data_IF_160056394594
#
_entry.id   IF_160056394594
#
_cell.length_a   1.000
_cell.length_b   1.000
_cell.length_c   1.000
_cell.angle_alpha   90.00
_cell.angle_beta   90.00
_cell.angle_gamma   90.00
#
_symmetry.space_group_name_H-M   'P 1'
#
loop_
_entity.id
_entity.type
_entity.pdbx_description
1 polymer ?
#
# COMPACT_ATOMS: atom_id res chain seq x y z
N UNK A 1 -38.27 3.29 -25.17
CA UNK A 1 -37.41 4.67 -24.22
C UNK A 1 -37.07 4.32 -22.95
N UNK A 2 -37.88 3.81 -21.87
CA UNK A 2 -37.20 3.42 -20.12
C UNK A 2 -36.44 2.83 -20.16
N UNK A 3 -36.47 1.30 -20.71
CA UNK A 3 -35.74 0.91 -20.68
C UNK A 3 -34.07 1.06 -21.63
N UNK A 4 -33.97 1.59 -22.07
CA UNK A 4 -32.92 2.08 -22.83
C UNK A 4 -31.91 2.99 -21.91
N UNK A 5 -32.48 4.17 -20.68
CA UNK A 5 -32.25 4.83 -19.91
C UNK A 5 -31.59 3.92 -18.36
N UNK A 6 -32.22 2.97 -18.57
CA UNK A 6 -31.91 1.83 -17.80
C UNK A 6 -30.57 1.30 -17.74
N UNK A 7 -30.59 1.16 -19.48
CA UNK A 7 -28.88 -0.13 -19.85
C UNK A 7 -27.95 0.99 -19.73
N UNK A 8 -28.55 2.11 -20.31
CA UNK A 8 -27.44 3.07 -20.50
C UNK A 8 -27.04 3.52 -18.60
N UNK A 9 -27.49 3.83 -17.72
CA UNK A 9 -27.29 4.01 -16.35
C UNK A 9 -26.40 2.53 -15.65
N UNK A 10 -26.86 1.57 -16.16
CA UNK A 10 -26.17 0.18 -15.91
C UNK A 10 -24.59 0.45 -16.43
N UNK A 11 -24.81 0.78 -17.71
CA UNK A 11 -23.73 0.81 -18.39
C UNK A 11 -22.29 1.99 -18.10
N UNK A 12 -22.71 3.00 -17.57
CA UNK A 12 -22.16 4.02 -16.96
C UNK A 12 -21.66 3.72 -15.72
N UNK A 13 -22.48 3.19 -14.59
CA UNK A 13 -22.03 3.00 -13.13
C UNK A 13 -20.79 1.64 -13.72
N UNK A 14 -21.08 0.56 -14.25
CA UNK A 14 -20.09 -0.37 -14.88
C UNK A 14 -18.35 0.36 -15.19
N UNK A 15 -18.79 1.37 -16.00
CA UNK A 15 -17.33 1.87 -16.82
C UNK A 15 -16.92 2.69 -15.80
N UNK A 16 -17.84 3.25 -14.80
CA UNK A 16 -17.19 4.50 -14.04
C UNK A 16 -16.20 3.57 -12.71
N UNK A 17 -17.00 2.15 -12.50
CA UNK A 17 -16.65 1.64 -11.81
C UNK A 17 -15.21 0.58 -12.11
N UNK A 18 -15.58 0.43 -13.18
CA UNK A 18 -13.55 0.02 -13.61
C UNK A 18 -12.90 0.94 -14.13
N UNK A 19 -13.03 2.25 -14.23
CA UNK A 19 -11.91 2.95 -14.12
C UNK A 19 -11.42 3.57 -12.83
N UNK A 20 -12.48 3.52 -11.66
CA UNK A 20 -12.09 3.77 -10.37
C UNK A 20 -11.10 2.84 -9.79
N UNK A 21 -11.39 1.69 -10.42
CA UNK A 21 -10.55 0.19 -9.77
C UNK A 21 -8.93 0.40 -10.70
N UNK A 22 -9.55 1.03 -11.78
CA UNK A 22 -7.96 1.22 -12.43
C UNK A 22 -6.96 2.54 -11.93
N UNK A 23 -7.25 3.59 -11.33
CA UNK A 23 -6.85 4.78 -10.85
C UNK A 23 -6.59 4.86 -9.30
N UNK A 24 -6.22 3.56 -9.07
CA UNK A 24 -5.46 3.05 -7.71
C UNK A 24 -4.31 2.49 -7.91
N UNK A 25 -3.27 3.12 -7.23
CA UNK A 25 -1.98 3.20 -7.07
C UNK A 25 -1.78 1.81 -6.11
N UNK A 26 -1.08 1.08 -6.37
CA UNK A 26 -0.71 -0.13 -6.01
C UNK A 26 1.04 -0.18 -5.63
N UNK A 27 1.15 -0.09 -4.18
CA UNK A 27 2.79 -0.42 -3.94
C UNK A 27 2.82 -1.92 -2.87
N UNK A 28 3.71 -2.35 -3.02
CA UNK A 28 4.47 -3.70 -2.54
C UNK A 28 5.87 -3.75 -2.15
N UNK A 29 5.83 -4.42 -0.54
CA UNK A 29 7.14 -4.20 0.23
C UNK A 29 6.77 -4.98 1.33
N UNK A 30 8.00 -4.92 2.50
CA UNK A 30 7.87 -5.48 3.50
C UNK A 30 7.57 -4.32 4.86
N UNK A 31 6.68 -4.82 5.45
CA UNK A 31 6.90 -3.60 6.91
C UNK A 31 7.63 -4.02 7.86
N UNK A 32 8.09 -2.48 7.56
CA UNK A 32 9.27 -2.73 8.99
C UNK A 32 9.07 -1.69 10.44
N UNK A 33 7.68 -0.90 10.14
CA UNK A 33 7.57 -0.79 11.35
C UNK A 33 6.02 -0.31 11.58
N UNK A 34 5.33 -0.79 12.28
CA UNK A 34 3.87 -0.25 12.38
C UNK A 34 3.36 1.14 13.70
N UNK A 35 2.83 1.59 13.76
CA UNK A 35 2.76 3.50 14.17
C UNK A 35 1.37 3.48 14.54
N UNK A 36 0.97 4.42 15.73
CA UNK A 36 -0.54 4.40 15.65
C UNK A 36 -0.88 5.62 14.80
N UNK A 37 -1.95 4.67 13.68
CA UNK A 37 -2.29 5.44 12.49
C UNK A 37 -1.48 5.06 11.06
N UNK A 38 -0.37 4.41 10.77
CA UNK A 38 1.09 4.34 9.91
C UNK A 38 1.08 3.33 9.74
N UNK A 39 1.37 2.25 8.71
CA UNK A 39 2.36 1.12 8.71
C UNK A 39 3.89 2.08 7.88
N UNK A 40 5.00 1.82 7.97
CA UNK A 40 6.05 1.96 7.27
C UNK A 40 6.14 0.23 6.40
N UNK A 41 6.50 0.68 4.99
CA UNK A 41 6.87 -0.43 4.16
C UNK A 41 8.19 -0.35 3.69
N UNK A 42 8.89 -0.69 2.95
CA UNK A 42 10.19 -0.88 2.18
C UNK A 42 10.25 -2.03 1.74
N UNK A 43 10.20 -1.43 0.33
CA UNK A 43 10.49 -2.38 -0.70
C UNK A 43 12.13 -2.73 -0.87
N UNK A 44 12.56 -4.09 -0.60
CA UNK A 44 13.54 -4.91 -1.24
C UNK A 44 13.76 -4.92 -2.65
N UNK A 45 14.97 -4.48 -2.91
CA UNK A 45 15.44 -5.07 -4.45
C UNK A 45 15.26 -6.74 -4.38
N UNK A 46 14.52 -6.94 -4.67
CA UNK A 46 14.35 -9.11 -4.97
C UNK A 46 15.30 -8.58 -6.41
N UNK A 47 16.72 -8.85 -6.56
CA UNK A 47 17.29 -9.33 -7.81
C UNK A 47 16.70 -10.91 -7.82
N UNK A 48 16.37 -11.62 -9.10
CA UNK A 48 16.49 -12.73 -9.08
C UNK A 48 17.15 -13.55 -9.40
N UNK A 49 18.56 -12.72 -9.70
CA UNK A 49 19.94 -13.78 -9.72
C UNK A 49 20.30 -13.80 -8.55
N UNK A 50 19.97 -13.16 -7.57
CA UNK A 50 20.91 -13.39 -6.33
C UNK A 50 19.66 -12.78 -5.22
N UNK A 51 18.61 -13.85 -5.00
CA UNK A 51 17.64 -14.04 -4.04
C UNK A 51 18.38 -13.90 -2.84
N UNK A 52 17.98 -12.82 -1.80
CA UNK A 52 18.95 -12.52 -0.68
C UNK A 52 18.07 -13.53 0.17
N UNK A 53 19.20 -14.27 1.01
CA UNK A 53 19.10 -15.11 1.97
C UNK A 53 18.25 -14.77 3.29
N UNK A 54 17.37 -15.42 3.97
CA UNK A 54 16.72 -14.84 5.14
C UNK A 54 17.12 -13.83 6.28
N UNK A 55 18.44 -14.28 5.78
CA UNK A 55 19.26 -13.48 7.14
C UNK A 55 19.81 -12.67 6.82
N UNK A 56 19.76 -12.18 5.47
CA UNK A 56 20.12 -11.30 4.72
C UNK A 56 19.05 -10.01 4.68
N UNK A 57 18.15 -10.80 4.39
CA UNK A 57 16.55 -9.80 4.13
C UNK A 57 16.49 -9.40 5.55
N UNK A 58 16.40 -9.91 6.73
CA UNK A 58 16.49 -9.43 7.98
C UNK A 58 17.37 -8.78 8.58
N UNK A 59 18.33 -8.53 8.41
CA UNK A 59 19.76 -7.82 8.35
C UNK A 59 18.91 -6.49 7.46
N UNK A 60 18.43 -6.56 6.45
CA UNK A 60 18.11 -5.33 5.66
C UNK A 60 16.79 -4.44 6.01
N UNK A 61 16.41 -5.06 6.42
CA UNK A 61 14.94 -5.07 7.20
C UNK A 61 15.12 -3.88 8.10
N UNK A 62 15.80 -4.65 9.60
CA UNK A 62 16.43 -4.13 10.87
C UNK A 62 17.13 -2.60 10.07
N UNK A 63 18.17 -2.78 9.20
CA UNK A 63 18.36 -1.68 8.73
C UNK A 63 17.23 -0.71 8.27
N UNK A 64 16.78 -1.24 7.43
CA UNK A 64 15.43 -0.03 7.12
C UNK A 64 14.64 0.52 8.03
N UNK A 65 14.35 -0.56 8.98
CA UNK A 65 13.63 0.09 10.45
C UNK A 65 14.17 1.25 10.92
N UNK A 66 15.49 1.18 11.12
CA UNK A 66 16.38 2.57 11.71
C UNK A 66 16.58 3.54 10.98
N UNK A 67 16.63 3.44 9.32
CA UNK A 67 16.91 4.45 8.69
C UNK A 67 15.15 5.09 7.96
N UNK A 68 15.87 6.33 7.61
CA UNK A 68 14.76 6.89 7.15
C UNK A 68 14.12 6.35 5.49
N UNK A 69 14.43 5.30 5.14
CA UNK A 69 14.19 5.21 3.95
C UNK A 69 12.20 4.02 4.26
N UNK A 70 11.67 3.81 2.79
CA UNK A 70 10.52 3.41 3.14
C UNK A 70 9.43 4.23 2.61
N UNK A 71 8.20 3.96 2.03
CA UNK A 71 7.09 4.75 2.27
C UNK A 71 6.06 4.75 3.90
N UNK A 72 5.75 5.89 4.10
CA UNK A 72 4.46 5.63 4.99
C UNK A 72 3.36 5.68 4.86
N UNK A 73 2.42 5.04 5.18
CA UNK A 73 0.98 4.51 4.61
C UNK A 73 -0.06 4.95 5.52
N UNK A 74 -0.51 5.76 5.33
CA UNK A 74 -2.04 5.62 6.61
C UNK A 74 -2.31 4.63 7.01
N UNK A 75 -2.95 4.33 7.74
CA UNK A 75 -4.00 2.48 7.99
C UNK A 75 -5.19 3.32 7.89
N UNK A 76 -5.88 2.37 6.94
CA UNK A 76 -7.28 2.85 6.55
C UNK A 76 -7.62 2.35 7.98
N UNK A 77 -9.36 3.18 7.91
CA UNK A 77 -10.05 2.83 8.96
C UNK A 77 -11.04 0.98 9.23
N UNK A 78 -10.92 0.55 7.82
CA UNK A 78 -11.20 -1.33 7.51
C UNK A 78 -10.19 -2.07 8.01
N UNK A 79 -8.82 -1.55 7.92
CA UNK A 79 -7.84 -2.74 8.67
C UNK A 79 -7.70 -2.07 9.80
N UNK A 80 -7.66 -1.05 10.51
CA UNK A 80 -8.08 -1.17 12.09
C UNK A 80 -9.14 -2.26 12.41
N UNK A 81 -10.22 -1.67 11.63
CA UNK A 81 -11.61 -2.69 12.46
C UNK A 81 -11.15 -3.84 11.93
N UNK A 82 -10.69 -4.46 11.53
CA UNK A 82 -10.22 -6.10 10.85
C UNK A 82 -9.10 -6.51 11.99
N UNK A 83 -8.62 -5.91 12.76
CA UNK A 83 -7.38 -6.05 13.73
C UNK A 83 -6.76 -6.74 13.37
N UNK A 84 -6.30 -5.95 11.76
CA UNK A 84 -4.80 -6.56 11.31
C UNK A 84 -3.88 -5.82 11.69
N UNK A 85 -3.38 -6.30 12.66
CA UNK A 85 -2.02 -6.08 13.29
C UNK A 85 -1.13 -6.49 12.03
N UNK A 86 -0.14 -5.67 11.13
CA UNK A 86 1.26 -6.31 10.17
C UNK A 86 2.01 -6.23 11.49
N UNK A 87 2.93 -7.78 11.20
CA UNK A 87 4.27 -7.97 11.72
C UNK A 87 5.50 -7.48 11.04
N UNK A 88 6.77 -7.13 12.07
CA UNK A 88 7.77 -6.66 11.13
C UNK A 88 7.69 -8.23 10.09
N UNK A 89 8.51 -7.24 9.22
CA UNK A 89 8.75 -8.72 7.75
C UNK A 89 8.12 -9.24 6.88
N UNK A 90 6.43 -8.85 7.47
CA UNK A 90 5.62 -9.04 6.47
C UNK A 90 5.20 -8.55 4.92
N UNK A 91 5.12 -9.51 4.06
CA UNK A 91 4.97 -8.72 3.00
C UNK A 91 3.65 -8.34 3.23
N UNK A 92 3.39 -7.20 1.97
CA UNK A 92 1.93 -6.59 2.25
C UNK A 92 1.90 -6.10 0.63
N UNK A 93 0.79 -5.63 0.02
CA UNK A 93 0.19 -5.14 -0.89
C UNK A 93 -0.61 -3.79 -0.44
N UNK A 94 -0.26 -2.11 -0.97
CA UNK A 94 -0.90 -1.38 -0.46
C UNK A 94 -1.49 -0.86 -1.59
N UNK A 95 -3.02 -0.61 -1.22
CA UNK A 95 -3.55 0.28 -2.50
C UNK A 95 -3.64 1.54 -1.57
N UNK A 96 -3.56 2.60 -3.03
CA UNK A 96 -3.85 3.80 -2.55
C UNK A 96 -3.66 4.66 -3.54
N UNK A 97 -4.58 6.20 -3.23
CA UNK A 97 -4.45 7.43 -4.14
C UNK A 97 -3.94 8.59 -3.84
N UNK A 98 -3.92 9.08 -4.97
CA UNK A 98 -3.52 10.66 -5.13
C UNK A 98 -1.81 10.61 -5.10
N UNK A 99 -1.07 11.18 -4.74
CA UNK A 99 0.60 11.63 -5.00
C UNK A 99 1.59 11.44 -3.24
N UNK A 100 2.24 11.14 -3.59
CA UNK A 100 2.95 11.12 -1.92
C UNK A 100 3.65 11.90 -1.84
N UNK A 101 2.81 12.36 -0.87
CA UNK A 101 3.83 13.57 0.13
C UNK A 101 5.33 13.36 0.93
N UNK A 102 6.32 14.30 0.13
CA UNK A 102 7.50 13.83 0.98
C UNK A 102 7.67 15.26 2.22
N UNK A 103 7.34 14.60 3.19
CA UNK A 103 7.36 15.56 4.46
C UNK A 103 9.13 16.23 4.30
N UNK A 104 9.25 17.27 5.43
CA UNK A 104 10.67 17.84 5.67
C UNK A 104 11.50 17.36 5.64
N UNK A 105 11.74 15.55 6.29
CA UNK A 105 12.23 14.73 6.59
C UNK A 105 12.92 14.11 5.03
N UNK A 106 12.61 14.54 4.05
CA UNK A 106 12.52 13.61 2.60
C UNK A 106 11.97 12.16 3.13
N UNK A 107 11.12 12.13 3.55
CA UNK A 107 10.45 10.88 3.68
C UNK A 107 9.07 10.70 2.97
N UNK A 108 8.62 9.82 2.46
CA UNK A 108 7.20 9.29 1.69
C UNK A 108 6.12 9.18 2.35
N UNK A 109 5.17 9.74 2.25
CA UNK A 109 4.34 9.73 3.02
C UNK A 109 2.67 10.12 1.90
N UNK A 110 1.79 8.93 2.15
CA UNK A 110 0.45 8.45 1.43
C UNK A 110 -0.35 8.43 2.68
N UNK A 111 -1.33 9.61 2.45
CA UNK A 111 -2.56 9.82 3.31
C UNK A 111 -3.61 9.17 2.77
N UNK A 112 -4.16 9.08 1.70
CA UNK A 112 -5.32 8.11 0.86
C UNK A 112 -4.65 6.96 0.88
N UNK A 113 -4.58 6.06 2.00
CA UNK A 113 -4.55 4.48 2.03
C UNK A 113 -6.05 3.76 1.29
N UNK A 114 -5.94 2.62 0.87
CA UNK A 114 -7.55 2.22 0.42
C UNK A 114 -7.88 1.11 1.19
N UNK A 115 -7.15 0.66 1.36
CA UNK A 115 -6.49 -1.13 2.07
C UNK A 115 -5.07 -1.42 1.80
N UNK A 116 -4.92 -2.33 2.94
CA UNK A 116 -3.36 -3.27 3.08
C UNK A 116 -3.85 -4.41 2.94
N UNK A 117 -3.42 -5.39 2.32
CA UNK A 117 -3.47 -7.25 1.82
C UNK A 117 -2.19 -7.64 2.38
N UNK A 118 -2.19 -8.74 2.69
CA UNK A 118 -1.04 -9.40 3.29
C UNK A 118 -0.98 -10.45 1.85
#
# INVERSE_FOLDING_TARGET
MRLQFIVFGVLITLVSTVLWVFSQNVSSGYVVKTDDGYVKVVQLPLDPLFPLTEEQKEEALKKAARSRDGQHFALPIVNEKLGSSYKFGERVRIYWRGEPILDKRKQEYVEQTLFIMR
#
